data_IF_209042209246
#
_entry.id   IF_209042209246
#
_cell.length_a   1.000
_cell.length_b   1.000
_cell.length_c   1.000
_cell.angle_alpha   90.00
_cell.angle_beta   90.00
_cell.angle_gamma   90.00
#
_symmetry.space_group_name_H-M   'P 1'
#
loop_
_entity.id
_entity.type
_entity.pdbx_description
1 polymer ?
#
# COMPACT_ATOMS: atom_id res chain seq x y z
N UNK A 1 18.90 -26.03 42.44
CA UNK A 1 18.03 -26.81 42.03
C UNK A 1 16.60 -26.08 41.96
N UNK A 2 16.79 -26.37 40.15
CA UNK A 2 15.16 -25.49 39.76
C UNK A 2 14.47 -26.43 38.14
N UNK A 3 14.33 -28.15 38.53
CA UNK A 3 13.93 -28.52 37.32
C UNK A 3 12.90 -27.58 36.39
N UNK A 4 13.50 -27.30 34.99
CA UNK A 4 11.94 -27.22 34.32
C UNK A 4 12.20 -28.31 33.86
N UNK A 5 10.34 -28.73 34.01
CA UNK A 5 9.50 -29.90 33.55
C UNK A 5 9.60 -28.92 32.04
N UNK A 6 9.54 -30.18 31.02
CA UNK A 6 9.07 -29.73 29.67
C UNK A 6 8.42 -30.61 29.76
N UNK A 7 6.73 -29.87 29.58
CA UNK A 7 5.70 -30.73 29.18
C UNK A 7 5.85 -30.45 27.74
N UNK A 8 5.32 -31.91 27.26
CA UNK A 8 5.44 -31.99 25.52
C UNK A 8 4.33 -31.15 24.67
N UNK A 9 4.70 -30.35 23.56
CA UNK A 9 4.24 -29.20 22.75
C UNK A 9 2.62 -29.88 22.66
N UNK A 10 2.39 -30.97 22.31
CA UNK A 10 1.42 -31.23 21.73
C UNK A 10 -0.12 -31.49 22.63
N UNK A 11 0.10 -31.24 23.80
CA UNK A 11 -1.15 -31.09 24.88
C UNK A 11 -1.63 -29.82 24.80
N UNK A 12 -0.89 -28.65 24.55
CA UNK A 12 -1.02 -26.94 24.73
C UNK A 12 -2.35 -26.79 23.64
N UNK A 13 -2.09 -27.68 22.41
CA UNK A 13 -3.16 -27.04 21.15
C UNK A 13 -4.73 -27.36 21.47
N UNK A 14 -4.73 -28.55 22.29
CA UNK A 14 -6.58 -28.81 22.66
C UNK A 14 -7.14 -27.95 23.65
N UNK A 15 -6.06 -27.62 24.64
CA UNK A 15 -7.04 -26.63 25.72
C UNK A 15 -6.88 -25.43 25.04
N UNK A 16 -6.46 -25.15 23.95
CA UNK A 16 -6.64 -23.41 23.49
C UNK A 16 -7.87 -23.30 22.93
N UNK A 17 -8.60 -24.10 22.10
CA UNK A 17 -9.70 -23.70 21.32
C UNK A 17 -11.01 -24.04 22.54
N UNK A 18 -10.67 -24.59 23.58
CA UNK A 18 -12.17 -24.56 24.26
C UNK A 18 -11.92 -23.18 25.43
N UNK A 19 -11.42 -21.93 25.41
CA UNK A 19 -10.96 -20.71 26.28
C UNK A 19 -12.04 -19.69 25.67
N UNK A 20 -12.19 -20.10 24.09
CA UNK A 20 -12.94 -19.02 23.38
C UNK A 20 -14.82 -18.68 23.94
N UNK A 21 -15.25 -19.37 24.36
CA UNK A 21 -16.84 -19.81 24.35
C UNK A 21 -17.52 -19.42 25.35
N UNK A 22 -16.29 -19.41 26.57
CA UNK A 22 -17.19 -19.10 28.43
C UNK A 22 -17.00 -17.98 29.07
N UNK A 23 -15.69 -16.93 28.74
CA UNK A 23 -14.99 -16.81 30.05
C UNK A 23 -14.88 -15.14 29.48
N UNK A 24 -15.94 -14.06 29.97
CA UNK A 24 -16.12 -13.07 29.84
C UNK A 24 -14.87 -12.74 31.28
N UNK A 25 -13.78 -13.41 31.38
CA UNK A 25 -12.63 -12.73 31.75
C UNK A 25 -11.86 -11.31 31.22
N UNK A 26 -11.95 -10.58 31.84
CA UNK A 26 -11.49 -8.99 31.38
C UNK A 26 -9.64 -9.53 30.70
N UNK A 27 -9.27 -10.14 30.10
CA UNK A 27 -7.62 -10.36 29.22
C UNK A 27 -8.27 -10.80 28.15
N UNK A 28 -6.71 -10.04 27.72
CA UNK A 28 -6.94 -9.68 25.55
C UNK A 28 -6.62 -11.19 25.37
N UNK A 29 -7.02 -11.70 24.61
CA UNK A 29 -6.76 -13.36 23.91
C UNK A 29 -6.11 -12.72 22.59
N UNK A 30 -5.31 -13.62 22.06
CA UNK A 30 -4.08 -13.41 21.36
C UNK A 30 -4.50 -15.25 20.32
N UNK A 31 -4.52 -14.71 19.35
CA UNK A 31 -4.62 -15.86 18.33
C UNK A 31 -3.43 -15.65 16.92
N UNK A 32 -3.11 -17.33 16.38
CA UNK A 32 -2.36 -16.77 15.39
C UNK A 32 -3.23 -16.80 13.90
N UNK A 33 -3.54 -17.09 14.14
CA UNK A 33 -5.16 -16.98 12.94
C UNK A 33 -6.31 -16.75 13.57
N UNK A 34 -7.25 -16.23 12.38
CA UNK A 34 -8.84 -15.89 12.63
C UNK A 34 -9.62 -17.01 13.50
N UNK A 35 -10.14 -17.04 14.58
CA UNK A 35 -10.64 -18.21 15.28
C UNK A 35 -12.59 -18.27 14.77
N UNK A 36 -13.03 -19.00 14.42
CA UNK A 36 -14.09 -19.35 13.99
C UNK A 36 -15.05 -18.58 14.44
N UNK A 37 -15.20 -18.22 15.77
CA UNK A 37 -16.28 -17.00 16.15
C UNK A 37 -15.86 -15.57 15.70
N UNK A 38 -14.70 -15.52 15.64
CA UNK A 38 -13.89 -13.91 14.87
C UNK A 38 -14.60 -13.94 13.33
N UNK A 39 -13.89 -15.10 13.01
CA UNK A 39 -14.53 -15.37 11.51
C UNK A 39 -16.05 -14.43 11.30
N UNK A 40 -16.61 -15.42 11.77
CA UNK A 40 -18.36 -15.06 11.48
C UNK A 40 -18.53 -13.53 12.07
N UNK A 41 -18.17 -13.05 12.97
CA UNK A 41 -18.51 -11.64 13.53
C UNK A 41 -18.13 -10.65 12.95
N UNK A 42 -16.19 -10.63 12.40
CA UNK A 42 -16.12 -9.56 11.80
C UNK A 42 -17.07 -9.51 10.27
N UNK A 43 -17.75 -10.09 9.49
CA UNK A 43 -18.29 -10.72 8.37
C UNK A 43 -19.42 -9.81 8.24
N UNK A 44 -19.97 -9.35 9.75
CA UNK A 44 -21.56 -8.57 10.00
C UNK A 44 -21.18 -7.55 10.16
N UNK A 45 -19.81 -6.91 10.14
CA UNK A 45 -19.26 -5.33 10.94
C UNK A 45 -19.50 -4.45 9.88
N UNK A 46 -20.09 -3.55 10.00
CA UNK A 46 -20.34 -2.39 9.18
C UNK A 46 -19.16 -1.90 8.34
N UNK A 47 -18.11 -1.25 9.86
CA UNK A 47 -17.04 -0.78 9.06
C UNK A 47 -16.07 -1.41 10.06
N UNK A 48 -14.50 -0.88 9.35
CA UNK A 48 -13.77 -1.34 9.99
C UNK A 48 -12.39 -0.23 9.89
N UNK A 49 -11.16 -0.20 10.79
CA UNK A 49 -10.34 1.04 11.09
C UNK A 49 -9.23 0.06 10.37
N UNK A 50 -8.62 1.18 9.13
CA UNK A 50 -7.45 0.94 8.74
C UNK A 50 -6.26 1.49 9.55
N UNK A 51 -5.51 0.95 10.26
CA UNK A 51 -4.06 1.90 10.26
C UNK A 51 -2.60 0.74 9.64
N UNK A 52 -1.92 2.69 9.56
CA UNK A 52 -1.03 2.28 9.28
C UNK A 52 0.04 3.29 9.63
N UNK A 53 1.57 2.84 9.06
CA UNK A 53 2.85 3.76 9.66
C UNK A 53 3.89 4.02 8.83
N UNK A 54 4.33 4.89 8.52
CA UNK A 54 5.50 4.94 7.47
C UNK A 54 6.89 4.51 8.35
N UNK A 55 7.77 4.35 7.82
CA UNK A 55 9.21 3.88 8.54
C UNK A 55 9.55 4.96 9.46
N UNK A 56 9.65 6.15 8.90
CA UNK A 56 10.52 7.54 9.37
C UNK A 56 9.41 7.67 10.60
N UNK A 57 10.35 7.67 12.03
CA UNK A 57 9.59 8.10 13.02
C UNK A 57 9.06 9.70 13.05
N UNK A 58 9.58 10.28 11.73
CA UNK A 58 9.12 11.96 11.80
C UNK A 58 7.62 11.83 10.40
N UNK A 59 7.18 10.90 10.34
CA UNK A 59 6.23 10.51 9.97
C UNK A 59 4.52 10.20 10.55
N UNK A 60 3.96 10.59 9.89
CA UNK A 60 2.57 10.62 10.33
C UNK A 60 1.74 9.45 10.28
N UNK A 61 1.67 8.62 11.57
CA UNK A 61 0.54 7.55 11.61
C UNK A 61 -0.81 7.97 11.26
N UNK A 62 -1.44 6.67 10.00
CA UNK A 62 -2.69 7.10 9.58
C UNK A 62 -3.66 6.11 10.03
N UNK A 63 -4.76 6.64 10.50
CA UNK A 63 -5.98 5.72 10.71
C UNK A 63 -7.04 6.31 10.56
N UNK A 64 -7.93 5.35 9.31
CA UNK A 64 -9.34 5.54 8.37
C UNK A 64 -10.14 4.70 8.61
N UNK A 65 -11.74 4.92 8.75
CA UNK A 65 -12.58 4.25 9.23
C UNK A 65 -12.52 3.78 7.64
N UNK A 66 -13.32 2.47 7.46
CA UNK A 66 -13.87 2.47 5.92
C UNK A 66 -15.06 1.83 6.38
N UNK A 67 -16.30 2.15 5.44
CA UNK A 67 -17.23 1.33 5.69
C UNK A 67 -18.35 0.89 3.98
N UNK A 68 -18.98 0.09 4.36
CA UNK A 68 -19.86 -0.45 2.92
C UNK A 68 -19.79 -1.99 2.99
N UNK A 69 -19.96 -2.86 1.90
CA UNK A 69 -19.97 -3.96 1.85
C UNK A 69 -18.28 -4.73 1.22
N UNK A 70 -18.11 -3.71 1.48
CA UNK A 70 -16.30 -3.88 0.45
C UNK A 70 -15.33 -4.64 1.52
N UNK A 71 -15.33 -6.01 2.25
CA UNK A 71 -14.31 -6.80 3.51
C UNK A 71 -15.06 -8.47 2.72
N UNK A 72 -13.65 -9.23 2.55
CA UNK A 72 -14.00 -10.53 2.40
C UNK A 72 -12.69 -11.46 3.14
N UNK A 73 -13.33 -12.10 3.21
CA UNK A 73 -12.13 -13.41 3.63
C UNK A 73 -11.63 -14.18 2.78
N UNK A 74 -10.77 -14.65 2.50
CA UNK A 74 -9.98 -16.06 1.41
C UNK A 74 -9.93 -16.93 2.39
N UNK A 75 -9.60 -17.19 3.57
CA UNK A 75 -9.36 -18.21 4.44
C UNK A 75 -9.28 -17.45 5.93
N UNK A 76 -8.64 -18.37 6.96
CA UNK A 76 -8.49 -17.61 8.68
C UNK A 76 -7.27 -17.10 8.93
N UNK A 77 -6.45 -16.67 7.82
CA UNK A 77 -5.00 -15.69 8.10
C UNK A 77 -5.22 -15.32 6.95
N UNK A 78 -6.07 -14.73 5.51
CA UNK A 78 -6.16 -13.68 4.87
C UNK A 78 -7.16 -13.23 4.00
N UNK A 79 -7.59 -11.75 4.47
CA UNK A 79 -8.21 -10.99 3.81
C UNK A 79 -8.31 -10.46 2.96
N UNK A 80 -9.54 -9.77 2.31
CA UNK A 80 -9.48 -8.51 1.60
C UNK A 80 -10.58 -7.33 1.61
N UNK A 81 -9.83 -6.21 1.68
CA UNK A 81 -10.90 -5.33 1.42
C UNK A 81 -10.71 -3.79 0.31
N UNK A 82 -11.67 -3.22 -0.45
CA UNK A 82 -11.62 -2.41 -1.35
C UNK A 82 -10.99 -1.14 -1.27
N UNK A 83 -10.33 -0.35 -1.39
CA UNK A 83 -10.03 0.41 -0.88
C UNK A 83 -10.69 1.56 -1.94
N UNK A 84 -11.29 2.54 -1.51
CA UNK A 84 -11.81 3.31 -2.57
C UNK A 84 -11.23 4.12 -2.67
N UNK A 85 -11.49 5.34 -3.92
CA UNK A 85 -10.80 6.51 -3.94
C UNK A 85 -11.16 7.46 -3.27
N UNK A 86 -10.68 7.72 -2.60
CA UNK A 86 -10.58 9.06 -1.55
C UNK A 86 -9.36 10.14 -1.66
N UNK A 87 -9.63 10.89 -0.70
CA UNK A 87 -8.63 12.22 -1.25
C UNK A 87 -7.15 11.57 -0.30
N UNK A 88 -6.97 10.63 0.14
CA UNK A 88 -5.99 10.53 0.98
C UNK A 88 -5.55 8.83 0.44
N UNK A 89 -3.70 8.01 0.16
CA UNK A 89 -3.14 7.51 -0.01
C UNK A 89 -2.58 7.01 0.99
N UNK A 90 -2.25 7.32 2.17
CA UNK A 90 -1.90 6.88 2.91
C UNK A 90 -1.28 5.36 2.96
N UNK A 91 -2.44 4.91 3.17
CA UNK A 91 -2.37 3.31 3.76
C UNK A 91 -1.82 2.92 1.79
N UNK A 92 -2.00 3.18 1.03
CA UNK A 92 -1.55 2.60 -0.31
C UNK A 92 0.70 3.04 0.17
N UNK A 93 0.90 3.84 0.51
CA UNK A 93 1.91 4.85 0.25
C UNK A 93 2.57 3.88 1.77
N UNK A 94 2.37 3.26 2.64
CA UNK A 94 3.05 2.92 3.73
C UNK A 94 2.81 1.10 3.36
N UNK A 95 2.14 0.94 3.10
CA UNK A 95 1.93 -0.52 2.56
C UNK A 95 3.16 -0.55 1.39
N UNK A 96 3.16 -0.03 -0.11
CA UNK A 96 4.26 0.01 -0.44
C UNK A 96 5.97 0.02 0.14
N UNK A 97 6.23 0.88 1.24
CA UNK A 97 6.99 1.40 1.68
C UNK A 97 7.54 -0.26 2.81
N UNK A 98 6.61 -0.46 3.33
CA UNK A 98 6.59 -1.44 4.58
C UNK A 98 5.14 -2.61 4.43
N UNK A 99 4.25 -2.35 4.04
CA UNK A 99 3.30 -3.25 4.37
C UNK A 99 2.70 -3.44 5.33
N UNK A 100 3.33 -2.88 6.46
CA UNK A 100 2.65 -2.95 8.14
C UNK A 100 1.12 -2.60 8.22
N UNK A 101 0.68 -3.23 8.47
CA UNK A 101 -0.83 -2.95 8.56
C UNK A 101 -2.17 -3.73 9.94
N UNK A 102 -2.44 -3.00 10.61
CA UNK A 102 -3.52 -3.14 11.70
C UNK A 102 -4.75 -2.74 11.25
N UNK A 103 -5.75 -3.71 11.07
CA UNK A 103 -7.01 -3.64 11.24
C UNK A 103 -7.96 -3.68 12.30
N UNK A 104 -9.01 -3.14 12.74
CA UNK A 104 -9.45 -2.63 13.98
C UNK A 104 -11.33 -2.76 13.46
N UNK A 105 -11.98 -3.87 14.46
CA UNK A 105 -13.49 -3.74 13.78
C UNK A 105 -13.82 -3.78 15.91
N UNK A 106 -15.23 -2.88 15.68
CA UNK A 106 -15.75 -2.74 17.09
C UNK A 106 -17.32 -3.32 16.93
N UNK A 107 -17.60 -4.00 18.22
CA UNK A 107 -19.01 -3.96 18.59
C UNK A 107 -19.53 -2.55 18.86
N UNK A 108 -20.42 -2.00 17.95
CA UNK A 108 -21.31 -1.08 18.33
C UNK A 108 -22.69 -1.65 18.84
N UNK A 109 -23.13 -3.06 18.41
CA UNK A 109 -24.38 -3.28 19.20
C UNK A 109 -23.65 -4.88 19.72
N UNK A 110 -24.47 -5.43 20.73
CA UNK A 110 -24.53 -6.74 21.49
C UNK A 110 -23.42 -6.42 22.47
N UNK A 111 -22.84 -7.67 22.41
CA UNK A 111 -21.90 -7.54 23.42
C UNK A 111 -20.35 -7.08 23.13
N UNK A 112 -19.75 -6.38 24.11
CA UNK A 112 -18.57 -5.55 23.79
C UNK A 112 -17.75 -6.19 23.35
N UNK A 113 -17.04 -5.80 22.15
CA UNK A 113 -16.05 -6.94 21.66
C UNK A 113 -15.15 -5.38 20.69
N UNK A 114 -13.81 -6.14 20.70
CA UNK A 114 -12.50 -5.26 19.78
C UNK A 114 -11.87 -6.14 18.98
N UNK A 115 -11.74 -6.43 18.00
CA UNK A 115 -10.81 -7.45 17.48
C UNK A 115 -10.05 -6.40 16.64
N UNK A 116 -8.30 -6.83 16.60
CA UNK A 116 -7.92 -6.28 15.59
C UNK A 116 -6.74 -7.45 15.23
N UNK A 117 -6.41 -7.37 13.71
CA UNK A 117 -6.05 -7.94 13.04
C UNK A 117 -4.64 -7.02 12.54
N UNK A 118 -3.46 -7.67 12.83
CA UNK A 118 -2.16 -7.39 12.50
C UNK A 118 -1.78 -8.17 11.42
N UNK A 119 -0.69 -7.41 10.25
CA UNK A 119 -0.69 -8.34 9.09
C UNK A 119 0.38 -7.56 8.21
N UNK A 120 0.38 -7.91 7.03
CA UNK A 120 0.93 -7.76 6.21
C UNK A 120 0.33 -7.54 5.14
N UNK A 121 -0.13 -6.32 4.29
CA UNK A 121 -1.02 -5.76 3.58
C UNK A 121 0.34 -5.55 1.63
N UNK A 122 -0.54 -6.50 1.46
CA UNK A 122 -0.09 -6.26 -0.20
C UNK A 122 -1.57 -5.10 -1.46
N UNK A 123 -1.06 -4.69 -2.32
CA UNK A 123 -2.27 -3.71 -3.12
C UNK A 123 -1.98 -4.32 -4.57
N UNK A 124 -3.56 -4.75 -4.96
CA UNK A 124 -3.80 -4.83 -6.14
C UNK A 124 -4.52 -3.58 -6.87
N UNK A 125 -3.65 -2.97 -7.86
CA UNK A 125 -4.43 -1.49 -8.35
C UNK A 125 -5.44 -2.05 -9.28
N UNK A 126 -6.29 -1.06 -9.56
CA UNK A 126 -7.54 -1.33 -10.38
C UNK A 126 -7.08 -1.38 -12.02
N UNK A 127 -7.42 -2.76 -12.51
CA UNK A 127 -7.23 -2.71 -13.93
C UNK A 127 -5.55 -3.44 -14.22
N UNK A 128 -4.81 -3.91 -13.09
CA UNK A 128 -4.13 -4.62 -13.19
C UNK A 128 -4.34 -5.75 -13.47
N UNK A 129 -3.33 -6.39 -14.10
CA UNK A 129 -4.03 -8.28 -14.44
C UNK A 129 -4.16 -8.95 -12.99
N UNK A 130 -3.30 -8.58 -11.82
CA UNK A 130 -3.43 -9.59 -10.74
C UNK A 130 -4.76 -9.16 -10.06
N UNK A 131 -5.14 -7.60 -10.44
CA UNK A 131 -6.36 -7.10 -9.87
C UNK A 131 -7.65 -7.81 -10.72
N UNK A 132 -8.07 -8.05 -12.01
CA UNK A 132 -8.78 -8.44 -12.45
C UNK A 132 -8.91 -9.76 -12.41
N UNK A 133 -7.53 -11.02 -12.24
CA UNK A 133 -7.80 -12.09 -11.57
C UNK A 133 -8.30 -12.62 -10.31
N UNK A 134 -8.09 -11.44 -9.55
CA UNK A 134 -8.84 -11.43 -8.19
C UNK A 134 -10.40 -11.31 -8.00
N UNK A 135 -10.13 -10.61 -8.73
CA UNK A 135 -11.78 -9.94 -8.88
C UNK A 135 -12.98 -10.82 -9.54
N UNK A 136 -12.18 -11.49 -10.91
CA UNK A 136 -12.73 -12.97 -11.05
C UNK A 136 -12.78 -14.08 -10.63
N UNK A 137 -12.11 -14.29 -9.81
CA UNK A 137 -11.60 -15.77 -8.80
C UNK A 137 -12.67 -15.44 -7.83
N UNK A 138 -12.99 -14.34 -7.42
CA UNK A 138 -13.72 -13.89 -6.39
C UNK A 138 -14.55 -13.74 -6.08
N UNK A 139 -15.38 -13.41 -7.74
CA UNK A 139 -16.58 -13.19 -7.90
C UNK A 139 -16.82 -11.55 -7.33
N UNK A 140 -16.12 -10.61 -7.55
CA UNK A 140 -16.14 -9.16 -6.47
C UNK A 140 -16.44 -8.10 -7.16
N UNK A 141 -17.57 -7.53 -6.88
CA UNK A 141 -18.43 -6.57 -7.56
C UNK A 141 -17.22 -5.45 -7.54
N UNK A 142 -16.95 -4.65 -8.15
CA UNK A 142 -16.21 -3.28 -8.12
C UNK A 142 -17.66 -2.29 -8.72
N UNK A 143 -16.96 -1.11 -8.28
CA UNK A 143 -17.51 -0.24 -8.14
C UNK A 143 -16.93 1.27 -9.00
N UNK A 144 -17.09 2.50 -9.08
CA UNK A 144 -16.37 3.44 -10.09
C UNK A 144 -15.79 3.77 -9.28
N UNK A 145 -15.78 4.10 -7.48
CA UNK A 145 -15.13 4.57 -7.19
C UNK A 145 -13.87 3.54 -6.50
N UNK A 146 -13.82 2.27 -7.27
CA UNK A 146 -12.65 1.86 -6.79
C UNK A 146 -11.96 1.87 -6.90
N UNK A 147 -10.00 1.99 -6.61
CA UNK A 147 -9.13 2.13 -6.47
C UNK A 147 -8.62 1.19 -6.41
N UNK A 148 -8.34 0.34 -5.73
CA UNK A 148 -7.32 -1.22 -5.41
C UNK A 148 -7.71 -1.90 -4.58
N UNK A 149 -7.43 -3.30 -4.43
CA UNK A 149 -8.02 -4.29 -3.28
C UNK A 149 -6.76 -4.50 -2.54
N UNK A 150 -6.96 -4.41 -1.23
CA UNK A 150 -5.66 -4.37 -0.54
C UNK A 150 -5.97 -5.91 0.11
N UNK A 151 -4.77 -6.85 0.50
CA UNK A 151 -5.02 -8.17 0.50
C UNK A 151 -4.17 -8.09 1.71
N UNK A 152 -4.48 -8.87 2.83
CA UNK A 152 -3.95 -8.40 4.19
C UNK A 152 -3.48 -9.95 4.41
N UNK A 153 -2.27 -10.21 5.14
CA UNK A 153 -1.57 -11.68 5.58
C UNK A 153 -1.60 -11.25 7.07
N UNK A 154 -2.26 -12.16 7.82
CA UNK A 154 -2.14 -11.59 9.08
C UNK A 154 -1.83 -12.51 10.33
N UNK A 155 -0.56 -12.40 10.43
CA UNK A 155 0.03 -13.23 11.92
C UNK A 155 0.07 -13.04 13.02
N UNK A 156 -0.83 -11.85 12.95
CA UNK A 156 -1.60 -12.06 14.76
C UNK A 156 -2.82 -11.63 14.79
N UNK A 157 -3.99 -12.21 15.76
CA UNK A 157 -4.80 -11.74 15.99
C UNK A 157 -4.96 -11.04 17.60
N UNK A 158 -6.18 -10.05 17.97
CA UNK A 158 -6.14 -9.98 19.42
C UNK A 158 -7.30 -9.41 19.33
N UNK A 159 -8.03 -9.99 20.81
CA UNK A 159 -9.31 -9.68 20.87
C UNK A 159 -9.39 -9.05 22.41
N UNK A 160 -10.04 -7.82 22.60
CA UNK A 160 -10.19 -7.38 24.02
C UNK A 160 -11.51 -7.00 24.31
N UNK A 161 -11.91 -7.14 25.48
CA UNK A 161 -13.29 -6.61 25.93
C UNK A 161 -13.40 -4.35 25.19
N UNK A 162 -14.11 -4.46 25.61
CA UNK A 162 -14.47 -2.87 24.98
C UNK A 162 -15.73 -2.48 25.80
N UNK A 163 -15.72 -2.39 26.77
CA UNK A 163 -16.92 -1.78 27.83
C UNK A 163 -17.64 -0.51 28.00
N UNK A 164 -15.94 -0.01 27.77
CA UNK A 164 -16.55 1.61 27.27
C UNK A 164 -16.49 1.88 25.52
N UNK A 165 -16.45 0.82 24.91
CA UNK A 165 -17.04 1.80 23.82
C UNK A 165 -18.69 1.52 23.65
N UNK A 166 -19.10 2.77 23.58
CA UNK A 166 -20.42 2.76 22.99
C UNK A 166 -21.18 2.11 21.70
N UNK A 167 -23.06 2.09 22.31
CA UNK A 167 -23.47 1.58 21.65
C UNK A 167 -24.07 2.73 20.52
N UNK A 168 -24.03 2.04 19.25
CA UNK A 168 -24.71 2.89 18.42
C UNK A 168 -25.94 2.34 17.15
N UNK A 169 -26.43 2.82 16.87
CA UNK A 169 -27.60 2.02 16.14
C UNK A 169 -27.32 2.74 14.27
N UNK A 170 -27.06 1.44 13.74
CA UNK A 170 -26.58 1.42 12.17
C UNK A 170 -28.04 1.80 11.78
N UNK A 171 -27.98 3.10 11.03
CA UNK A 171 -28.97 4.09 9.78
C UNK A 171 -29.02 3.29 8.43
N UNK A 172 -27.77 3.42 8.00
CA UNK A 172 -27.51 3.27 6.46
C UNK A 172 -25.77 3.77 6.23
N UNK A 173 -25.29 3.39 5.07
CA UNK A 173 -24.24 3.90 4.33
C UNK A 173 -24.66 4.74 3.56
N UNK A 174 -23.13 5.47 3.48
CA UNK A 174 -22.96 7.27 3.11
C UNK A 174 -22.72 6.81 1.40
N UNK A 175 -24.03 7.14 0.77
CA UNK A 175 -23.74 6.75 -1.24
C UNK A 175 -22.78 8.23 -1.93
N UNK A 176 -22.47 9.20 -0.94
CA UNK A 176 -21.57 10.35 -1.46
C UNK A 176 -20.63 9.84 -2.22
N UNK A 177 -19.72 9.41 -1.66
CA UNK A 177 -18.51 9.45 -2.69
C UNK A 177 -18.85 8.25 -3.79
N UNK A 178 -19.22 7.31 -3.94
CA UNK A 178 -19.73 6.49 -5.08
C UNK A 178 -20.85 7.61 -5.75
N UNK A 179 -21.35 8.36 -5.69
CA UNK A 179 -22.09 9.38 -6.57
C UNK A 179 -21.21 10.50 -7.27
N UNK A 180 -20.22 10.90 -6.39
CA UNK A 180 -18.81 11.18 -7.15
C UNK A 180 -18.11 11.01 -8.00
N UNK A 181 -18.33 9.45 -8.12
CA UNK A 181 -17.39 8.47 -8.96
C UNK A 181 -18.24 7.94 -9.97
N UNK A 182 -18.88 8.28 -9.93
CA UNK A 182 -20.37 7.80 -10.60
C UNK A 182 -20.39 9.03 -11.90
N UNK A 183 -20.46 10.24 -11.06
CA UNK A 183 -20.63 11.29 -11.57
C UNK A 183 -19.52 11.64 -13.02
N UNK A 184 -17.95 11.16 -12.04
CA UNK A 184 -17.08 11.32 -13.01
C UNK A 184 -16.80 10.64 -14.10
N UNK A 185 -17.10 9.47 -14.02
CA UNK A 185 -17.31 8.71 -14.66
C UNK A 185 -17.96 8.76 -16.19
N UNK A 186 -19.40 9.46 -15.92
CA UNK A 186 -19.92 10.16 -16.69
C UNK A 186 -19.21 10.95 -17.71
N UNK A 187 -19.00 12.37 -16.27
CA UNK A 187 -18.12 13.55 -17.55
C UNK A 187 -17.23 12.74 -18.49
N UNK A 188 -16.49 11.68 -18.00
CA UNK A 188 -15.01 11.19 -18.50
C UNK A 188 -15.85 10.38 -20.03
N UNK A 189 -16.78 9.69 -20.08
CA UNK A 189 -17.27 8.92 -21.26
C UNK A 189 -18.22 10.14 -22.28
N UNK A 190 -18.64 11.21 -21.23
CA UNK A 190 -18.81 12.48 -22.15
C UNK A 190 -17.82 12.81 -22.84
N UNK A 191 -16.76 12.63 -22.71
CA UNK A 191 -14.97 13.19 -23.36
C UNK A 191 -14.63 14.61 -22.81
N UNK A 192 -14.98 14.57 -21.59
CA UNK A 192 -14.66 15.45 -20.64
C UNK A 192 -13.02 14.52 -20.14
N UNK A 193 -11.77 14.47 -20.48
CA UNK A 193 -10.45 13.78 -20.65
C UNK A 193 -10.11 14.30 -19.02
N UNK A 194 -10.31 15.59 -18.36
CA UNK A 194 -9.81 15.88 -17.30
C UNK A 194 -10.34 15.23 -16.05
N UNK A 195 -11.44 14.68 -15.86
CA UNK A 195 -12.31 13.74 -15.27
C UNK A 195 -11.63 12.29 -15.14
N UNK A 196 -10.74 11.98 -15.76
CA UNK A 196 -10.06 10.87 -16.18
C UNK A 196 -9.90 10.17 -14.42
N UNK A 197 -10.20 9.15 -14.17
CA UNK A 197 -9.35 8.13 -12.96
C UNK A 197 -7.82 8.49 -12.41
N UNK A 198 -7.45 8.33 -13.69
CA UNK A 198 -5.79 8.59 -13.82
C UNK A 198 -5.26 9.89 -13.38
N UNK A 199 -6.01 11.18 -14.12
CA UNK A 199 -5.49 12.22 -13.48
C UNK A 199 -6.32 12.74 -12.30
N UNK A 200 -7.39 12.32 -11.67
CA UNK A 200 -7.37 12.38 -10.11
C UNK A 200 -6.72 11.24 -9.13
N UNK A 201 -6.27 10.32 -9.87
CA UNK A 201 -5.33 9.79 -8.34
C UNK A 201 -4.09 10.43 -9.00
N UNK A 202 -3.41 10.88 -10.00
CA UNK A 202 -2.20 11.81 -9.99
C UNK A 202 -2.49 13.10 -8.79
N UNK A 203 -3.23 13.86 -9.44
CA UNK A 203 -3.75 15.36 -8.17
C UNK A 203 -3.92 14.62 -7.09
N UNK A 204 -4.59 13.50 -6.39
CA UNK A 204 -4.54 13.42 -5.13
C UNK A 204 -4.33 12.79 -4.47
N UNK A 205 -3.87 11.35 -5.15
CA UNK A 205 -3.28 10.18 -4.52
C UNK A 205 -1.91 9.61 -4.86
N UNK A 206 -1.41 10.06 -5.98
CA UNK A 206 0.15 9.62 -6.29
C UNK A 206 1.17 10.33 -4.95
N UNK A 207 1.23 10.81 -4.18
CA UNK A 207 1.67 11.59 -3.08
C UNK A 207 1.14 11.54 -1.61
N UNK A 208 1.38 10.21 -0.53
CA UNK A 208 1.36 10.51 0.78
C UNK A 208 1.04 12.26 1.62
N UNK A 209 0.89 12.53 2.27
CA UNK A 209 1.01 13.64 3.02
C UNK A 209 2.33 13.73 3.53
N UNK A 210 3.04 12.69 3.78
CA UNK A 210 4.79 12.73 3.97
C UNK A 210 5.49 12.72 2.57
N UNK A 211 4.98 12.52 1.83
CA UNK A 211 5.82 12.63 0.52
C UNK A 211 6.28 11.37 0.18
N UNK A 212 5.71 9.86 0.50
CA UNK A 212 5.61 8.87 0.12
C UNK A 212 4.77 8.49 -1.20
N UNK A 213 5.27 7.45 -2.10
CA UNK A 213 4.61 7.17 -3.52
C UNK A 213 3.44 6.31 -3.23
N UNK A 214 1.94 6.96 -3.64
CA UNK A 214 0.53 6.46 -3.29
C UNK A 214 0.62 5.31 -4.79
N UNK A 215 -0.65 5.76 -5.12
CA UNK A 215 -0.78 5.27 -6.54
C UNK A 215 0.26 5.47 -7.66
N UNK A 216 0.22 3.82 -8.11
CA UNK A 216 1.35 3.85 -9.55
C UNK A 216 0.78 4.56 -10.60
N UNK A 217 -0.58 3.81 -11.04
CA UNK A 217 -1.04 4.50 -12.04
C UNK A 217 -1.53 6.32 -11.84
N UNK A 218 -1.21 6.94 -10.87
CA UNK A 218 -0.81 8.25 -10.58
C UNK A 218 0.33 8.96 -10.81
N UNK A 219 0.87 8.01 -10.60
CA UNK A 219 2.13 8.67 -10.63
C UNK A 219 2.90 8.35 -12.20
N UNK A 220 2.69 7.19 -12.78
CA UNK A 220 2.89 7.43 -14.18
C UNK A 220 1.89 8.35 -15.17
N UNK A 221 0.72 9.16 -14.41
CA UNK A 221 -0.09 10.15 -14.93
C UNK A 221 0.23 11.40 -14.84
N UNK A 222 0.66 11.18 -13.62
CA UNK A 222 1.37 12.90 -13.40
C UNK A 222 2.62 12.97 -14.08
N UNK A 223 3.21 11.93 -14.22
CA UNK A 223 4.44 11.89 -15.02
C UNK A 223 4.44 12.31 -16.70
N UNK A 224 3.32 11.81 -17.05
CA UNK A 224 2.84 11.68 -18.29
C UNK A 224 2.26 12.94 -18.61
N UNK A 225 1.74 13.27 -18.31
CA UNK A 225 0.69 14.78 -18.40
C UNK A 225 0.97 15.69 -17.23
N UNK A 226 1.99 15.85 -16.65
CA UNK A 226 2.40 16.95 -15.99
C UNK A 226 1.40 17.49 -14.70
N UNK A 227 0.92 16.41 -14.26
CA UNK A 227 -0.23 16.46 -13.08
C UNK A 227 0.46 16.56 -11.75
N UNK A 228 0.44 18.29 -11.31
CA UNK A 228 0.93 18.62 -10.00
C UNK A 228 -0.03 18.08 -8.80
N UNK A 229 0.45 17.05 -8.05
CA UNK A 229 -0.36 16.76 -6.96
C UNK A 229 -0.41 18.03 -5.95
N UNK A 230 -1.90 17.66 -5.05
CA UNK A 230 -2.21 18.30 -4.10
C UNK A 230 -1.34 18.33 -2.91
N UNK A 231 -1.30 19.97 -2.63
CA UNK A 231 -0.49 20.29 -1.01
C UNK A 231 -1.85 19.55 -0.34
N UNK A 232 -2.16 18.73 0.79
CA UNK A 232 -2.85 18.16 1.65
C UNK A 232 -2.82 18.28 2.76
N UNK A 233 -1.83 18.91 3.41
CA UNK A 233 -1.38 18.86 4.91
C UNK A 233 -1.31 20.79 5.15
N UNK A 234 -1.47 21.31 5.88
CA UNK A 234 -0.94 22.76 5.94
C UNK A 234 -0.79 23.03 7.80
N UNK A 235 0.31 24.11 7.57
CA UNK A 235 0.10 24.56 9.17
C UNK A 235 1.51 23.88 9.61
N UNK A 236 2.44 24.38 10.63
CA UNK A 236 3.61 24.32 11.01
C UNK A 236 4.20 23.19 11.19
N UNK A 237 3.59 21.69 11.16
CA UNK A 237 3.79 20.21 11.48
C UNK A 237 3.33 19.88 9.43
N UNK A 238 3.04 20.77 8.61
CA UNK A 238 3.08 20.17 7.81
C UNK A 238 4.39 19.59 7.29
N UNK A 239 4.43 18.76 6.57
CA UNK A 239 6.40 18.31 5.97
C UNK A 239 6.20 19.30 4.82
N UNK A 240 7.36 19.64 4.10
CA UNK A 240 7.73 20.75 3.74
C UNK A 240 7.28 19.92 1.54
N UNK A 241 6.23 20.13 1.66
CA UNK A 241 5.79 20.26 0.30
C UNK A 241 6.32 21.25 -0.91
N UNK A 242 6.11 20.81 -2.21
CA UNK A 242 5.55 20.36 -2.51
C UNK A 242 6.13 18.98 -3.76
N UNK A 243 5.70 17.62 -3.26
CA UNK A 243 5.86 16.78 -4.02
C UNK A 243 5.67 16.44 -5.98
N UNK A 244 6.17 16.87 -6.93
CA UNK A 244 5.79 16.45 -7.64
C UNK A 244 7.21 17.30 -9.06
N UNK A 245 6.77 17.04 -10.25
CA UNK A 245 7.69 17.32 -11.57
C UNK A 245 8.41 19.24 -10.95
N UNK A 246 7.30 20.44 -10.36
CA UNK A 246 7.64 21.91 -10.58
C UNK A 246 8.25 21.32 -8.95
N UNK A 247 8.48 20.51 -7.83
CA UNK A 247 9.20 20.78 -6.69
C UNK A 247 10.40 21.49 -7.03
N UNK A 248 10.56 22.68 -5.81
CA UNK A 248 11.73 23.72 -5.95
C UNK A 248 12.88 22.87 -4.91
N UNK A 249 12.76 21.88 -4.40
CA UNK A 249 13.33 21.17 -3.51
C UNK A 249 14.12 19.88 -4.04
N UNK A 250 15.28 19.93 -4.19
CA UNK A 250 16.21 19.17 -5.26
C UNK A 250 15.87 17.68 -4.38
N UNK A 251 16.27 17.30 -3.40
CA UNK A 251 15.53 16.15 -2.54
C UNK A 251 14.04 15.64 -2.72
N UNK A 252 13.36 16.62 -3.16
CA UNK A 252 11.89 15.85 -3.50
C UNK A 252 11.83 15.75 -5.40
N UNK A 253 12.64 16.31 -5.76
CA UNK A 253 13.25 16.47 -7.35
C UNK A 253 13.76 14.89 -7.48
N UNK A 254 14.84 14.39 -6.40
CA UNK A 254 15.68 13.27 -6.62
C UNK A 254 14.77 12.52 -6.30
N UNK A 255 13.93 12.61 -5.20
CA UNK A 255 12.85 11.39 -5.02
C UNK A 255 11.40 10.90 -5.63
N UNK A 256 11.36 11.54 -6.34
CA UNK A 256 10.57 12.03 -7.82
C UNK A 256 11.33 11.09 -8.96
N UNK A 257 12.11 11.54 -9.13
CA UNK A 257 13.19 11.04 -10.59
C UNK A 257 13.76 9.61 -10.00
N UNK A 258 14.17 8.82 -8.60
CA UNK A 258 14.28 7.80 -8.52
C UNK A 258 12.93 6.88 -8.44
N UNK A 259 11.51 7.42 -7.88
CA UNK A 259 10.84 6.56 -8.02
C UNK A 259 10.09 6.28 -9.44
N UNK A 260 10.40 7.47 -10.50
CA UNK A 260 10.21 7.43 -11.40
C UNK A 260 10.85 6.24 -12.24
N UNK A 261 12.19 6.73 -11.88
CA UNK A 261 13.32 5.75 -12.75
C UNK A 261 13.13 3.93 -11.75
N UNK A 262 12.27 3.89 -10.69
CA UNK A 262 12.29 2.41 -10.22
C UNK A 262 10.46 2.07 -10.69
N UNK A 263 9.66 3.08 -11.09
CA UNK A 263 8.23 2.87 -11.76
C UNK A 263 8.10 2.38 -13.21
N UNK A 264 9.81 3.24 -14.04
CA UNK A 264 10.33 2.48 -15.04
C UNK A 264 10.65 1.35 -14.85
N UNK A 265 10.03 0.28 -15.06
CA UNK A 265 9.82 -1.25 -15.50
C UNK A 265 11.18 -1.03 -15.95
N UNK A 266 12.20 -1.22 -16.09
CA UNK A 266 13.60 -1.57 -16.50
C UNK A 266 13.81 -2.59 -16.41
N UNK A 267 12.90 -3.54 -17.91
CA UNK A 267 13.44 -5.05 -17.53
C UNK A 267 14.78 -5.88 -16.90
N UNK A 268 15.19 -6.27 -15.92
CA UNK A 268 16.12 -6.42 -15.54
C UNK A 268 17.60 -6.86 -16.52
N UNK A 269 17.15 -7.25 -17.32
CA UNK A 269 17.30 -8.01 -18.76
C UNK A 269 18.74 -6.40 -19.34
N UNK A 270 17.67 -5.43 -19.63
CA UNK A 270 18.01 -4.30 -20.00
C UNK A 270 19.26 -3.56 -19.22
N UNK A 271 18.96 -3.53 -18.24
CA UNK A 271 20.41 -3.17 -17.01
C UNK A 271 21.22 -3.69 -16.91
N UNK A 272 21.20 -5.16 -17.10
CA UNK A 272 22.72 -6.29 -17.27
C UNK A 272 23.37 -5.87 -18.35
N UNK A 273 22.28 -5.74 -19.97
CA UNK A 273 23.38 -5.42 -21.05
C UNK A 273 23.68 -4.15 -21.44
N UNK A 274 23.21 -2.91 -20.09
CA UNK A 274 23.90 -1.16 -20.17
C UNK A 274 25.02 -1.61 -19.32
N UNK A 275 25.26 -2.58 -18.35
CA UNK A 275 26.26 -3.02 -17.47
C UNK A 275 27.28 -3.30 -18.31
N UNK A 276 27.41 -4.64 -19.16
CA UNK A 276 27.74 -5.44 -20.23
C UNK A 276 28.44 -4.61 -21.19
N UNK A 277 27.46 -3.61 -21.44
CA UNK A 277 27.97 -2.72 -22.66
C UNK A 277 29.14 -1.89 -22.15
N UNK A 278 28.59 -0.83 -21.10
CA UNK A 278 29.98 -0.60 -20.79
C UNK A 278 30.77 -0.91 -19.84
N UNK A 279 30.57 -2.08 -19.51
CA UNK A 279 31.82 -2.95 -19.32
C UNK A 279 32.85 -3.15 -20.34
N UNK A 280 32.47 -3.68 -21.82
CA UNK A 280 33.12 -4.36 -22.82
C UNK A 280 33.74 -3.13 -23.74
N UNK A 281 33.16 -1.70 -23.65
CA UNK A 281 33.25 -0.45 -23.74
C UNK A 281 34.51 -0.13 -23.46
N UNK A 282 34.50 0.01 -22.09
CA UNK A 282 35.65 0.33 -20.45
C UNK A 282 36.56 -0.42 -20.98
N UNK A 283 36.95 -2.15 -21.12
CA UNK A 283 37.67 -3.12 -21.13
C UNK A 283 38.66 -2.82 -23.25
N UNK A 284 37.70 -2.17 -24.05
CA UNK A 284 37.94 -1.64 -25.48
C UNK A 284 38.94 -0.90 -25.56
N UNK A 285 38.19 0.59 -24.71
CA UNK A 285 39.70 1.85 -24.27
C UNK A 285 40.21 1.51 -23.40
N UNK A 286 40.68 0.55 -22.79
CA UNK A 286 42.46 0.16 -21.93
C UNK A 286 42.60 -0.68 -22.56
N UNK A 287 42.74 -1.54 -23.47
CA UNK A 287 43.36 -1.87 -24.12
C UNK A 287 43.76 -1.70 -25.58
N UNK A 288 42.82 -1.24 -26.09
CA UNK A 288 43.27 -0.66 -27.37
C UNK A 288 43.85 0.86 -27.76
N UNK A 289 43.05 2.02 -26.53
CA UNK A 289 43.95 3.19 -26.07
C UNK A 289 45.13 3.40 -26.38
N UNK A 290 46.01 2.29 -25.79
CA UNK A 290 47.49 2.55 -25.42
C UNK A 290 47.91 2.47 -27.08
N UNK A 291 47.71 1.50 -27.83
CA UNK A 291 47.45 1.50 -29.09
C UNK A 291 47.57 2.52 -29.96
N UNK A 292 46.54 3.19 -29.72
CA UNK A 292 46.10 4.02 -31.12
C UNK A 292 46.64 5.40 -30.27
N UNK A 293 47.27 5.61 -29.51
CA UNK A 293 47.88 6.68 -28.94
C UNK A 293 49.53 6.94 -29.39
N UNK A 294 50.21 5.18 -29.44
CA UNK A 294 51.67 5.09 -30.19
C UNK A 294 51.32 5.27 -31.52
N UNK A 295 50.46 4.43 -31.91
CA UNK A 295 50.25 4.34 -33.76
C UNK A 295 50.10 5.96 -34.04
N UNK A 296 49.61 6.85 -33.39
CA UNK A 296 49.69 8.62 -33.80
C UNK A 296 50.92 9.06 -33.26
N UNK A 297 51.68 8.71 -32.23
CA UNK A 297 52.65 9.52 -31.60
C UNK A 297 53.51 9.47 -32.45
N UNK A 298 53.80 7.66 -33.46
CA UNK A 298 54.98 7.39 -34.39
C UNK A 298 54.60 8.13 -35.79
N UNK A 299 53.17 8.66 -35.64
CA UNK A 299 52.94 9.08 -37.14
C UNK A 299 53.19 10.95 -37.06
N UNK A 300 52.87 11.43 -36.12
CA UNK A 300 54.04 12.90 -35.55
C UNK A 300 55.30 13.01 -35.39
N UNK A 301 55.96 12.41 -34.91
CA UNK A 301 57.43 12.15 -35.03
C UNK A 301 57.72 12.43 -36.82
N UNK A 302 57.05 11.93 -37.78
CA UNK A 302 57.72 11.56 -39.10
C UNK A 302 57.17 13.08 -39.98
N UNK A 303 56.09 13.44 -39.26
CA UNK A 303 55.91 14.89 -39.87
C UNK A 303 56.35 16.10 -39.25
N UNK A 304 57.40 15.81 -38.00
CA UNK A 304 57.92 16.71 -37.51
C UNK A 304 59.50 16.74 -37.43
N UNK A 305 59.95 15.84 -38.17
CA UNK A 305 61.59 15.66 -39.06
C UNK A 305 61.40 15.86 -40.63
#
# INVERSE_FOLDING_TARGET
MYRRRSLPAYEIVKNIEISFLRDCTAAIKFAWNIPDNIYEWILKQRMLWVATAPLSAKGHINVSPKGGEYFGLIDKSTFWYMDLSGSGCETISHLRENGRITIMFNAFEGAPRIVRLWGYGRILERHSAAFDAFVEKHSIRTIDATRSIIIVDVHQVGSSCGYSVPFYEFRDFRKTLNQVFENKKRDFDSGKSIESPDRYWAYKNAWSIDGLPGSQRGLDCGTREQVEPIVKFVGPWAPVAPYGPQSFKLSAQLRHQLVTLRAARFQTTSVLVMVLLAFFVGMAVALYAPLFVQSRRGRFTRLLL
#
